data_IF_432105885966
#
_entry.id   IF_432105885966
#
_cell.length_a   1.000
_cell.length_b   1.000
_cell.length_c   1.000
_cell.angle_alpha   90.00
_cell.angle_beta   90.00
_cell.angle_gamma   90.00
#
_symmetry.space_group_name_H-M   'P 1'
#
loop_
_entity.id
_entity.type
_entity.pdbx_description
1 polymer ?
#
# COMPACT_ATOMS: atom_id res chain seq x y z
N UNK A 1 -21.91 22.89 7.37
CA UNK A 1 -20.74 24.06 7.18
C UNK A 1 -21.27 24.07 5.39
N UNK A 2 -22.18 24.48 5.31
CA UNK A 2 -22.32 25.98 4.55
C UNK A 2 -21.72 25.86 3.08
N UNK A 3 -22.49 26.36 1.98
CA UNK A 3 -22.84 27.35 1.26
C UNK A 3 -24.49 27.58 0.47
N UNK A 4 -24.88 28.27 1.15
CA UNK A 4 -25.94 28.99 0.61
C UNK A 4 -26.05 29.65 -0.58
N UNK A 5 -27.03 30.11 -0.88
CA UNK A 5 -27.26 31.42 -2.17
C UNK A 5 -26.81 31.11 -3.73
N UNK A 6 -27.74 30.78 -4.22
CA UNK A 6 -27.98 31.64 -5.34
C UNK A 6 -29.60 31.19 -5.92
N UNK A 7 -30.80 31.75 -5.10
CA UNK A 7 -32.02 31.99 -5.08
C UNK A 7 -31.70 33.38 -5.89
N UNK A 8 -32.14 32.81 -7.96
CA UNK A 8 -32.63 33.80 -8.79
C UNK A 8 -33.99 33.72 -9.21
N UNK A 9 -34.58 34.68 -8.43
CA UNK A 9 -35.57 35.43 -8.38
C UNK A 9 -35.56 36.50 -9.21
N UNK A 10 -36.14 35.84 -10.29
CA UNK A 10 -36.51 36.93 -11.69
C UNK A 10 -37.86 36.32 -12.11
N UNK A 11 -38.67 36.93 -11.43
CA UNK A 11 -40.33 37.05 -11.62
C UNK A 11 -40.02 38.24 -12.94
N UNK A 12 -39.45 37.85 -14.23
CA UNK A 12 -39.45 38.79 -15.10
C UNK A 12 -40.42 38.34 -16.02
N UNK A 13 -41.45 39.08 -16.05
CA UNK A 13 -42.02 39.20 -17.76
C UNK A 13 -41.26 37.80 -19.06
N UNK A 14 -41.93 37.22 -19.12
CA UNK A 14 -41.69 36.30 -20.08
C UNK A 14 -41.99 36.69 -21.49
N UNK A 15 -41.72 38.01 -22.32
CA UNK A 15 -41.98 38.02 -23.18
C UNK A 15 -42.74 36.74 -24.06
N UNK A 16 -43.78 36.99 -24.54
CA UNK A 16 -44.57 35.55 -25.36
C UNK A 16 -43.58 35.38 -26.59
N UNK A 17 -43.51 36.96 -27.34
CA UNK A 17 -43.03 36.67 -28.57
C UNK A 17 -41.49 35.88 -28.57
N UNK A 18 -40.51 36.74 -27.29
CA UNK A 18 -39.20 35.93 -26.86
C UNK A 18 -39.32 34.43 -27.17
N UNK A 19 -39.96 34.50 -26.13
CA UNK A 19 -40.50 32.36 -25.56
C UNK A 19 -40.97 32.02 -27.10
N UNK A 20 -41.84 32.48 -28.38
CA UNK A 20 -41.98 31.76 -29.31
C UNK A 20 -40.88 31.52 -30.28
N UNK A 21 -39.80 33.09 -30.07
CA UNK A 21 -38.41 32.76 -30.70
C UNK A 21 -37.40 32.36 -30.14
N UNK A 22 -37.42 31.41 -29.47
CA UNK A 22 -36.88 30.63 -28.74
C UNK A 22 -37.20 29.04 -28.78
N UNK A 23 -38.46 28.76 -29.35
CA UNK A 23 -39.10 27.66 -29.25
C UNK A 23 -39.10 27.09 -30.94
N UNK A 24 -40.10 28.32 -31.21
CA UNK A 24 -40.68 27.77 -32.80
C UNK A 24 -39.16 27.56 -33.99
N UNK A 25 -38.12 27.84 -33.48
CA UNK A 25 -36.93 27.21 -34.78
C UNK A 25 -36.36 26.16 -34.28
N UNK A 26 -36.61 25.90 -32.98
CA UNK A 26 -36.03 24.12 -32.28
C UNK A 26 -37.68 23.53 -32.61
N UNK A 27 -38.36 23.82 -32.56
CA UNK A 27 -39.21 22.83 -31.98
C UNK A 27 -39.65 21.70 -33.05
N UNK A 28 -38.79 21.82 -34.39
CA UNK A 28 -38.67 21.03 -35.25
C UNK A 28 -37.73 20.21 -35.49
N UNK A 29 -36.37 20.41 -34.77
CA UNK A 29 -35.11 20.09 -34.29
C UNK A 29 -35.25 19.09 -32.56
N UNK A 30 -35.99 17.90 -32.88
CA UNK A 30 -35.71 16.92 -32.11
C UNK A 30 -34.36 16.27 -31.76
N UNK A 31 -34.50 16.46 -30.20
CA UNK A 31 -33.05 16.41 -29.26
C UNK A 31 -32.28 14.92 -30.18
N UNK A 32 -31.47 15.00 -30.73
CA UNK A 32 -31.06 13.64 -31.20
C UNK A 32 -30.72 12.92 -29.83
N UNK A 33 -30.96 11.03 -29.89
CA UNK A 33 -31.41 10.15 -28.61
C UNK A 33 -29.77 10.01 -28.34
N UNK A 34 -28.82 10.78 -28.25
CA UNK A 34 -27.64 10.94 -27.73
C UNK A 34 -27.40 9.56 -26.73
N UNK A 35 -27.54 8.09 -26.74
CA UNK A 35 -26.56 6.87 -26.52
C UNK A 35 -25.07 7.83 -26.11
N UNK A 36 -24.61 8.49 -25.24
CA UNK A 36 -23.59 8.67 -24.69
C UNK A 36 -23.15 7.82 -24.10
N UNK A 37 -22.23 6.48 -24.50
CA UNK A 37 -21.45 5.83 -23.46
C UNK A 37 -20.29 6.36 -23.00
N UNK A 38 -20.70 7.22 -21.39
CA UNK A 38 -20.01 7.37 -20.42
C UNK A 38 -18.26 6.62 -20.49
N UNK A 39 -17.00 6.73 -20.89
CA UNK A 39 -15.75 6.28 -20.52
C UNK A 39 -16.46 5.10 -19.14
N UNK A 40 -16.93 3.82 -19.25
CA UNK A 40 -16.16 3.20 -18.08
C UNK A 40 -15.17 2.87 -18.02
N UNK A 41 -14.11 3.31 -17.05
CA UNK A 41 -13.09 2.73 -16.31
C UNK A 41 -13.38 1.04 -15.87
N UNK A 42 -12.68 0.37 -15.88
CA UNK A 42 -12.86 -0.83 -15.90
C UNK A 42 -12.42 -1.19 -14.14
N UNK A 43 -12.95 -1.04 -13.03
CA UNK A 43 -12.25 -1.30 -11.42
C UNK A 43 -11.09 -2.20 -11.97
N UNK A 44 -10.40 -2.06 -11.30
CA UNK A 44 -9.52 -3.58 -10.78
C UNK A 44 -9.95 -4.21 -10.20
N UNK A 45 -8.91 -5.27 -10.34
CA UNK A 45 -9.62 -6.72 -9.37
C UNK A 45 -9.39 -6.76 -8.16
N UNK A 46 -10.02 -7.63 -7.46
CA UNK A 46 -9.55 -7.15 -6.28
C UNK A 46 -8.26 -7.87 -5.97
N UNK A 47 -7.60 -8.94 -6.66
CA UNK A 47 -6.30 -9.14 -5.95
C UNK A 47 -5.37 -8.34 -6.51
N UNK A 48 -5.33 -7.28 -7.37
CA UNK A 48 -4.73 -6.58 -7.82
C UNK A 48 -4.51 -5.23 -6.89
N UNK A 49 -6.10 -4.99 -6.41
CA UNK A 49 -6.13 -4.06 -5.47
C UNK A 49 -5.28 -4.51 -4.15
N UNK A 50 -5.60 -5.40 -3.48
CA UNK A 50 -4.73 -6.52 -2.17
C UNK A 50 -3.37 -6.27 -2.66
N UNK A 51 -2.90 -6.71 -3.73
CA UNK A 51 -1.10 -6.55 -4.19
C UNK A 51 -0.93 -5.30 -3.98
N UNK A 52 -1.37 -4.06 -4.76
CA UNK A 52 -1.09 -2.47 -3.97
C UNK A 52 -0.99 -2.22 -3.03
N UNK A 53 -2.07 -3.10 -1.94
CA UNK A 53 -1.83 -2.38 -0.71
C UNK A 53 -0.80 -2.83 -0.07
N UNK A 54 -0.69 -4.70 -0.52
CA UNK A 54 0.32 -4.79 0.33
C UNK A 54 1.52 -4.67 -0.09
N UNK A 55 1.95 -3.96 -1.36
CA UNK A 55 2.93 -3.31 -1.67
C UNK A 55 3.36 -1.47 -1.29
N UNK A 56 2.22 -1.27 -1.03
CA UNK A 56 2.70 0.60 -0.22
C UNK A 56 2.79 -0.36 1.38
N UNK A 57 2.18 -1.11 1.76
CA UNK A 57 2.59 -1.76 3.26
C UNK A 57 4.15 -2.08 3.06
N UNK A 58 4.28 -2.64 2.52
CA UNK A 58 5.97 -3.16 2.93
C UNK A 58 6.57 -1.36 2.32
N UNK A 59 6.33 -1.08 1.49
CA UNK A 59 7.14 0.18 1.43
C UNK A 59 6.76 1.37 2.82
N UNK A 60 5.96 1.37 3.31
CA UNK A 60 5.92 2.23 4.83
C UNK A 60 6.78 1.45 5.68
N UNK A 61 6.58 0.60 6.23
CA UNK A 61 7.24 -0.56 7.26
C UNK A 61 8.28 -0.33 6.53
N UNK A 62 9.45 -0.39 5.52
CA UNK A 62 10.51 -0.92 5.27
C UNK A 62 11.45 0.73 5.50
N UNK A 63 10.71 1.98 5.72
CA UNK A 63 10.98 3.32 6.11
C UNK A 63 11.68 3.78 4.85
N UNK A 64 10.87 3.56 3.66
CA UNK A 64 11.75 4.13 2.48
C UNK A 64 10.96 5.58 2.70
N UNK A 65 9.73 6.14 3.29
CA UNK A 65 9.63 7.51 3.69
C UNK A 65 10.67 7.94 4.58
N UNK A 66 11.51 7.26 5.74
CA UNK A 66 12.73 7.80 6.76
C UNK A 66 13.49 7.59 5.20
N UNK A 67 14.41 7.26 4.11
CA UNK A 67 14.71 6.96 3.63
C UNK A 67 14.79 8.13 2.62
N UNK A 68 14.00 8.36 2.14
CA UNK A 68 13.54 9.85 1.39
C UNK A 68 14.04 11.08 1.97
N UNK A 69 13.86 11.35 3.67
CA UNK A 69 13.78 12.50 4.42
C UNK A 69 15.01 12.80 4.83
N UNK A 70 15.96 11.25 5.11
CA UNK A 70 17.34 10.97 5.30
C UNK A 70 18.73 10.71 4.84
N UNK A 71 18.16 10.47 3.59
CA UNK A 71 18.63 9.63 3.03
C UNK A 71 20.30 9.44 3.29
N UNK A 72 19.93 8.07 4.38
CA UNK A 72 20.79 7.30 5.19
C UNK A 72 21.62 6.41 3.53
N UNK A 73 23.05 6.26 4.48
CA UNK A 73 23.55 5.42 3.44
C UNK A 73 23.07 4.05 3.64
N UNK A 74 23.64 2.78 2.47
CA UNK A 74 22.24 2.12 1.90
C UNK A 74 23.24 1.04 3.30
N UNK A 75 24.63 0.39 3.50
CA UNK A 75 25.04 -0.33 4.46
C UNK A 75 26.15 0.84 4.85
N UNK A 76 26.47 -0.08 6.55
CA UNK A 76 27.20 0.86 7.23
C UNK A 76 28.59 -0.10 6.88
N UNK A 77 29.40 0.61 7.51
CA UNK A 77 31.27 -0.18 7.92
C UNK A 77 31.40 -0.23 9.33
N UNK A 78 32.22 -1.39 9.85
CA UNK A 78 33.17 -1.06 11.11
C UNK A 78 34.97 -1.40 10.27
N UNK A 79 35.42 -0.82 11.05
CA UNK A 79 36.74 -1.21 11.10
C UNK A 79 37.09 -2.09 12.73
N UNK A 80 37.87 -3.39 11.91
CA UNK A 80 38.46 -4.23 13.16
C UNK A 80 39.36 -3.47 13.38
N UNK A 81 39.46 -3.18 14.92
CA UNK A 81 40.57 -2.25 15.80
C UNK A 81 41.96 -2.97 15.21
N UNK A 82 42.34 -4.31 15.36
CA UNK A 82 43.22 -5.14 15.47
C UNK A 82 44.23 -5.07 13.77
N UNK A 83 43.34 -5.62 13.03
CA UNK A 83 43.78 -5.80 11.53
C UNK A 83 43.63 -4.77 10.54
N UNK A 84 42.43 -3.38 10.89
CA UNK A 84 42.15 -2.36 10.18
C UNK A 84 41.54 -2.64 8.90
N UNK A 85 40.74 -3.97 9.00
CA UNK A 85 40.09 -4.77 8.09
C UNK A 85 38.78 -4.11 8.12
N UNK A 86 38.02 -2.85 7.00
CA UNK A 86 36.40 -2.83 7.09
C UNK A 86 35.88 -3.77 7.08
N UNK A 87 34.93 -4.27 7.61
CA UNK A 87 33.74 -5.56 7.74
C UNK A 87 32.48 -4.45 7.06
N UNK A 88 31.23 -5.19 6.34
CA UNK A 88 30.08 -4.30 6.31
C UNK A 88 29.41 -4.54 7.40
N UNK A 89 28.38 -3.87 7.94
CA UNK A 89 27.38 -3.96 9.03
C UNK A 89 26.01 -3.52 8.44
N UNK A 90 25.09 -4.41 8.32
CA UNK A 90 23.94 -4.32 7.82
C UNK A 90 23.01 -3.75 8.82
N UNK A 91 23.32 -3.22 10.47
CA UNK A 91 22.24 -3.31 11.06
C UNK A 91 23.05 -1.84 11.78
N UNK A 92 22.51 -0.75 12.39
CA UNK A 92 23.04 0.05 12.82
C UNK A 92 23.23 -0.08 14.58
N UNK A 93 23.86 -0.83 15.38
CA UNK A 93 23.96 -1.26 16.21
C UNK A 93 23.50 0.58 17.34
N UNK A 94 22.74 0.03 18.58
CA UNK A 94 22.39 0.82 19.50
C UNK A 94 21.85 2.33 19.03
N UNK A 95 21.55 2.90 17.86
CA UNK A 95 21.06 4.02 17.89
C UNK A 95 19.60 3.48 17.17
N UNK A 96 18.49 3.57 17.90
CA UNK A 96 17.11 2.79 17.67
C UNK A 96 16.36 3.84 16.69
N UNK A 97 16.86 5.37 16.78
CA UNK A 97 16.22 6.09 15.76
C UNK A 97 16.86 6.06 14.22
N UNK A 98 17.66 5.81 14.15
CA UNK A 98 18.37 5.39 12.91
C UNK A 98 18.49 4.21 12.27
N UNK A 99 18.42 3.88 11.14
CA UNK A 99 18.64 2.98 10.22
C UNK A 99 19.26 2.90 8.81
N UNK A 100 19.87 1.97 8.47
CA UNK A 100 20.49 1.98 7.07
C UNK A 100 19.46 1.33 5.95
N UNK A 101 19.00 1.76 4.86
CA UNK A 101 18.26 1.44 4.06
C UNK A 101 17.82 0.01 4.22
N UNK A 102 19.35 -0.61 3.68
CA UNK A 102 19.02 -2.05 3.53
C UNK A 102 18.64 -3.12 5.15
N UNK A 103 18.54 -2.55 5.97
CA UNK A 103 17.79 -2.72 7.45
C UNK A 103 16.22 -2.67 7.34
N UNK A 104 16.08 -1.96 6.92
CA UNK A 104 14.71 -0.78 6.70
C UNK A 104 13.79 -2.33 5.79
N UNK A 105 14.62 -1.97 4.54
CA UNK A 105 14.10 -3.26 3.77
C UNK A 105 13.95 -4.33 4.11
N UNK A 106 14.83 -5.05 4.75
CA UNK A 106 15.44 -6.51 5.31
C UNK A 106 13.88 -6.72 6.33
N UNK A 107 14.41 -6.24 7.46
CA UNK A 107 12.33 -5.73 8.37
C UNK A 107 11.12 -5.60 7.74
N UNK A 108 11.25 -4.96 6.22
CA UNK A 108 10.22 -4.26 6.04
C UNK A 108 9.61 -6.13 5.24
N UNK A 109 10.50 -6.55 4.53
CA UNK A 109 10.18 -7.83 3.93
C UNK A 109 9.91 -9.27 5.27
N UNK A 110 10.34 -9.46 6.40
CA UNK A 110 10.35 -10.37 7.31
C UNK A 110 8.79 -9.84 7.81
N UNK A 111 8.35 -9.01 7.94
CA UNK A 111 6.47 -8.55 8.03
C UNK A 111 6.01 -9.04 7.28
N UNK A 112 6.47 -8.68 5.73
CA UNK A 112 5.08 -9.17 4.92
C UNK A 112 5.24 -10.45 4.71
N UNK A 113 6.21 -11.81 4.81
CA UNK A 113 6.50 -13.05 4.95
C UNK A 113 6.02 -13.54 6.06
N UNK A 114 6.08 -12.96 7.11
CA UNK A 114 5.07 -13.17 8.19
C UNK A 114 3.05 -12.83 7.74
N UNK A 115 2.83 -12.12 7.89
CA UNK A 115 1.57 -11.50 6.77
C UNK A 115 1.01 -12.77 5.98
N UNK A 116 2.16 -13.07 5.11
CA UNK A 116 1.85 -13.44 4.08
C UNK A 116 1.28 -15.32 4.63
N UNK A 117 2.28 -15.32 5.35
CA UNK A 117 2.35 -16.92 6.12
C UNK A 117 0.88 -17.27 6.66
N UNK A 118 0.37 -15.94 7.67
CA UNK A 118 -1.07 -15.79 7.78
C UNK A 118 -2.18 -16.50 6.73
N UNK A 119 -1.73 -15.58 5.99
CA UNK A 119 -2.64 -15.65 4.43
C UNK A 119 -3.10 -17.35 3.98
N UNK A 120 -2.02 -17.74 3.85
CA UNK A 120 -1.29 -19.21 3.87
C UNK A 120 -1.97 -20.18 4.71
N UNK A 121 -1.78 -19.81 5.75
CA UNK A 121 -2.71 -20.65 6.72
C UNK A 121 -4.39 -20.89 6.62
N UNK A 122 -4.59 -19.58 6.51
CA UNK A 122 -5.91 -19.13 5.85
C UNK A 122 -6.72 -20.00 4.39
N UNK A 123 -5.80 -20.16 3.64
CA UNK A 123 -5.53 -20.71 2.14
C UNK A 123 -5.43 -22.09 2.41
N UNK A 124 -5.23 -22.52 3.46
CA UNK A 124 -4.84 -24.24 4.10
C UNK A 124 -6.39 -24.80 4.61
N UNK A 125 -7.24 -23.97 4.68
CA UNK A 125 -8.97 -24.20 5.44
C UNK A 125 -9.66 -24.70 4.63
N UNK A 126 -9.34 -23.82 3.36
CA UNK A 126 -10.42 -24.23 2.27
C UNK A 126 -10.61 -25.77 1.91
N UNK A 127 -11.95 -25.83 2.05
CA UNK A 127 -12.74 -27.56 1.38
C UNK A 127 -12.28 -28.09 0.33
N UNK A 128 -12.14 -26.93 -0.88
CA UNK A 128 -12.45 -27.55 -2.25
C UNK A 128 -10.74 -27.82 -2.70
N UNK A 129 -9.81 -28.18 -2.00
CA UNK A 129 -8.58 -28.41 -1.96
C UNK A 129 -8.01 -29.75 -1.96
N UNK A 130 -7.25 -30.27 -2.53
CA UNK A 130 -6.67 -31.48 -2.23
C UNK A 130 -5.80 -31.54 -1.37
N UNK A 131 -5.43 -32.88 -0.35
CA UNK A 131 -4.94 -32.53 0.84
C UNK A 131 -4.07 -32.30 0.68
N UNK A 132 -2.83 -32.92 -0.18
CA UNK A 132 -1.56 -32.58 -0.30
C UNK A 132 -1.13 -30.99 0.01
N UNK A 133 -2.12 -30.10 -1.52
CA UNK A 133 -2.04 -28.72 -1.07
C UNK A 133 -2.05 -28.26 -0.03
N UNK A 134 -3.35 -28.70 1.15
CA UNK A 134 -3.63 -27.84 2.51
C UNK A 134 -2.40 -28.43 3.05
N UNK A 135 -1.55 -29.26 3.20
CA UNK A 135 -0.54 -29.70 3.60
C UNK A 135 0.83 -28.77 3.62
N UNK A 136 0.74 -28.55 2.42
CA UNK A 136 1.95 -27.57 1.36
C UNK A 136 1.37 -26.21 2.65
N UNK A 137 0.23 -25.83 1.98
CA UNK A 137 0.19 -24.65 2.45
C UNK A 137 0.15 -23.76 3.81
N UNK A 138 -0.56 -24.98 5.04
CA UNK A 138 -0.01 -24.89 5.98
C UNK A 138 1.31 -25.16 6.91
N UNK A 139 2.17 -26.08 6.07
CA UNK A 139 3.41 -26.36 6.57
C UNK A 139 4.22 -24.86 6.03
N UNK A 140 3.81 -24.43 4.85
CA UNK A 140 4.83 -23.29 4.28
C UNK A 140 4.45 -21.60 5.36
N UNK A 141 3.05 -22.03 5.70
CA UNK A 141 2.39 -20.89 6.47
C UNK A 141 2.91 -20.72 7.70
N UNK A 142 3.55 -22.18 8.68
CA UNK A 142 3.64 -22.32 9.53
C UNK A 142 5.02 -21.87 9.23
N UNK A 143 6.18 -21.96 8.73
CA UNK A 143 7.55 -22.13 8.38
C UNK A 143 7.43 -20.07 8.13
N UNK A 144 6.72 -20.00 7.46
CA UNK A 144 6.89 -18.00 7.19
C UNK A 144 7.05 -17.91 8.43
N UNK A 145 5.39 -18.05 9.47
CA UNK A 145 5.17 -17.30 10.42
C UNK A 145 6.50 -17.49 11.61
N UNK A 146 7.35 -18.58 11.39
CA UNK A 146 8.18 -18.91 12.70
C UNK A 146 9.76 -18.51 12.05
N UNK A 147 10.11 -17.92 10.88
CA UNK A 147 11.67 -17.39 10.27
C UNK A 147 10.59 -16.15 10.26
N UNK A 148 9.71 -15.27 10.19
CA UNK A 148 9.59 -14.04 10.39
C UNK A 148 9.69 -13.68 11.68
N UNK A 149 9.22 -14.03 12.52
CA UNK A 149 9.46 -13.76 14.07
C UNK A 149 10.85 -13.93 14.71
N UNK A 150 11.44 -14.93 14.21
CA UNK A 150 12.76 -15.39 14.89
C UNK A 150 13.73 -14.23 14.18
N UNK A 151 13.86 -14.18 12.67
CA UNK A 151 14.53 -12.93 12.68
C UNK A 151 14.22 -11.56 12.74
N UNK A 152 13.09 -11.25 13.12
CA UNK A 152 12.17 -10.31 13.54
C UNK A 152 13.07 -9.71 14.97
N UNK A 153 12.79 -11.04 15.54
CA UNK A 153 13.58 -10.94 16.96
C UNK A 153 14.90 -10.71 17.06
N UNK A 154 15.77 -11.32 16.41
CA UNK A 154 17.39 -11.10 15.75
C UNK A 154 17.65 -9.85 15.38
N UNK A 155 16.88 -9.15 14.87
CA UNK A 155 16.59 -7.84 13.97
C UNK A 155 16.80 -6.37 15.11
N UNK A 156 15.87 -6.85 16.09
CA UNK A 156 15.89 -6.28 17.62
C UNK A 156 16.71 -6.32 18.24
N UNK A 157 17.05 -7.91 18.44
CA UNK A 157 18.32 -7.96 19.55
C UNK A 157 19.88 -7.40 18.60
N UNK A 158 20.13 -6.97 17.60
CA UNK A 158 20.98 -6.86 17.22
C UNK A 158 21.20 -5.59 17.64
N UNK A 159 20.05 -4.35 16.79
CA UNK A 159 19.60 -3.25 17.56
C UNK A 159 20.04 -2.99 18.79
N UNK A 160 18.90 -3.40 19.76
CA UNK A 160 18.66 -3.01 20.72
C UNK A 160 19.89 -4.40 21.58
N UNK A 161 21.00 -3.69 21.72
CA UNK A 161 22.01 -5.26 22.74
C UNK A 161 21.07 -5.08 23.83
N UNK A 162 20.90 -6.63 24.59
CA UNK A 162 20.33 -6.38 26.30
C UNK A 162 18.92 -6.54 26.27
N UNK A 163 18.04 -6.58 24.99
CA UNK A 163 17.29 -6.53 24.53
C UNK A 163 16.33 -7.94 25.35
N UNK A 164 15.62 -7.79 26.43
CA UNK A 164 15.10 -8.94 26.82
C UNK A 164 15.72 -9.78 27.43
N UNK A 165 16.77 -9.38 28.20
CA UNK A 165 18.00 -10.24 28.96
C UNK A 165 17.32 -9.78 30.18
#
# INVERSE_FOLDING_TARGET
MSSAAAQLDQSGSIDPIFHAVRVLPFSFLRPPRLRLKLPSFSLPSAMTVYALILLTYFMVVSGIVYDVIVEPPGIGSTQDRFTGAVRPVVFMPGRVNGQYIIEGLSSGFMFVLGGTGIVLLDLALDKNRAKSVKVSYSTAGIAFIVISYVMSMLFIRIKIPAYLR
#
